data_IF_614754728225
#
_entry.id   IF_614754728225
#
_cell.length_a   1.000
_cell.length_b   1.000
_cell.length_c   1.000
_cell.angle_alpha   90.00
_cell.angle_beta   90.00
_cell.angle_gamma   90.00
#
_symmetry.space_group_name_H-M   'P 1'
#
loop_
_entity.id
_entity.type
_entity.pdbx_description
1 polymer ?
#
# COMPACT_ATOMS: atom_id res chain seq x y z
N UNK A 1 0.10 8.53 12.49
CA UNK A 1 0.66 8.52 10.95
C UNK A 1 0.27 8.50 10.17
N UNK A 2 0.21 9.65 8.82
CA UNK A 2 -0.70 9.78 8.11
C UNK A 2 -0.26 9.78 6.48
N UNK A 3 -1.21 9.08 5.64
CA UNK A 3 -0.57 8.46 4.43
C UNK A 3 -0.81 9.89 3.56
N UNK A 4 0.82 10.16 3.08
CA UNK A 4 1.09 11.24 1.93
C UNK A 4 0.08 11.12 0.98
N UNK A 5 -0.50 12.39 0.35
CA UNK A 5 -1.48 12.51 -0.54
C UNK A 5 -0.40 12.55 -1.75
N UNK A 6 0.63 12.79 -1.91
CA UNK A 6 1.60 12.13 -3.51
C UNK A 6 1.94 10.98 -3.71
N UNK A 7 1.37 10.12 -4.63
CA UNK A 7 1.99 9.30 -4.83
C UNK A 7 0.92 7.88 -4.42
N UNK A 8 -0.20 8.44 -3.64
CA UNK A 8 -0.92 7.47 -3.53
C UNK A 8 -2.45 7.70 -4.46
N UNK A 9 -2.91 6.23 -4.06
CA UNK A 9 -4.16 6.27 -5.01
C UNK A 9 -5.47 6.06 -4.03
N UNK A 10 -6.71 6.25 -4.94
CA UNK A 10 -7.66 6.13 -4.51
C UNK A 10 -8.41 4.58 -4.70
N UNK A 11 -8.92 4.06 -4.00
CA UNK A 11 -9.53 2.34 -4.44
C UNK A 11 -10.73 2.74 -3.24
N UNK A 12 -12.04 1.78 -3.75
CA UNK A 12 -12.69 1.40 -2.93
C UNK A 12 -13.19 -0.05 -2.69
N UNK A 13 -12.80 -0.30 -1.15
CA UNK A 13 -13.01 -1.50 -0.97
C UNK A 13 -14.55 -1.79 -0.17
N UNK A 14 -14.92 -2.60 -0.76
CA UNK A 14 -16.54 -2.63 0.10
C UNK A 14 -17.05 -1.56 0.43
N UNK A 15 -17.38 -0.93 -0.53
CA UNK A 15 -17.78 0.24 -0.64
C UNK A 15 -17.02 1.72 0.55
N UNK A 16 -15.90 1.46 1.10
CA UNK A 16 -15.23 1.62 1.63
C UNK A 16 -14.12 2.60 1.45
N UNK A 17 -14.05 3.98 1.32
CA UNK A 17 -12.72 4.97 0.22
C UNK A 17 -12.00 4.95 1.21
N UNK A 18 -11.23 4.01 0.59
CA UNK A 18 -9.63 3.98 0.81
C UNK A 18 -8.70 4.64 -0.02
N UNK A 19 -7.17 5.07 0.70
CA UNK A 19 -6.16 5.77 -0.36
C UNK A 19 -4.80 4.56 0.65
N UNK A 20 -3.93 3.78 -0.72
CA UNK A 20 -3.53 3.12 -0.71
C UNK A 20 -2.26 3.93 -1.38
N UNK A 21 -1.01 3.13 -0.44
CA UNK A 21 0.44 3.69 -1.52
C UNK A 21 1.01 2.72 -1.55
N UNK A 22 1.29 1.86 -2.55
CA UNK A 22 2.71 1.02 -2.95
C UNK A 22 3.97 1.73 -3.16
N UNK A 23 5.09 1.27 -2.89
CA UNK A 23 6.51 2.14 -3.26
C UNK A 23 6.64 1.44 -4.27
N UNK A 24 7.28 2.85 -5.66
CA UNK A 24 7.30 2.82 -6.78
C UNK A 24 8.54 1.37 -6.91
N UNK A 25 9.71 1.62 -6.46
CA UNK A 25 10.57 0.41 -6.40
C UNK A 25 10.85 -0.37 -4.83
N UNK A 26 10.61 -1.60 -5.64
CA UNK A 26 10.92 -2.81 -4.26
C UNK A 26 12.06 -2.19 -3.40
N UNK A 27 12.08 -2.44 -1.84
CA UNK A 27 13.41 -2.81 -1.89
C UNK A 27 14.20 -4.01 -1.98
N UNK A 28 15.07 -4.55 -1.60
CA UNK A 28 16.03 -5.75 -2.09
C UNK A 28 15.37 -6.88 -2.36
N UNK A 29 14.70 -7.33 -0.48
CA UNK A 29 14.39 -8.34 -0.35
C UNK A 29 12.57 -9.00 -1.49
N UNK A 30 11.68 -7.79 -1.50
CA UNK A 30 10.41 -7.88 -2.74
C UNK A 30 10.99 -7.92 -3.83
N UNK A 31 12.11 -6.90 -4.64
CA UNK A 31 12.94 -7.00 -5.58
C UNK A 31 13.72 -8.43 -6.24
N UNK A 32 13.73 -9.33 -5.45
CA UNK A 32 13.98 -10.43 -5.84
C UNK A 32 12.94 -11.47 -5.51
N UNK A 33 11.49 -11.31 -5.09
CA UNK A 33 10.95 -12.50 -4.46
C UNK A 33 10.63 -13.03 -3.54
N UNK A 34 11.56 -12.57 -3.05
CA UNK A 34 11.93 -13.16 -1.40
C UNK A 34 11.11 -12.84 -0.46
N UNK A 35 10.48 -11.59 -0.75
CA UNK A 35 9.70 -11.15 0.64
C UNK A 35 8.19 -10.80 0.14
N UNK A 36 7.88 -11.08 0.56
CA UNK A 36 5.70 -10.70 0.41
C UNK A 36 6.03 -9.03 0.16
N UNK A 37 5.02 -8.29 -0.74
CA UNK A 37 4.61 -7.47 -1.43
C UNK A 37 3.40 -6.34 0.08
N UNK A 38 4.65 -5.26 0.30
CA UNK A 38 3.72 -4.21 1.65
C UNK A 38 3.76 -3.70 1.33
N UNK A 39 1.85 -2.87 1.57
CA UNK A 39 1.81 -1.56 1.17
C UNK A 39 0.64 -0.99 2.11
N UNK A 40 0.75 0.56 2.00
CA UNK A 40 -0.13 1.04 3.56
C UNK A 40 -1.11 2.03 2.69
N UNK A 41 -2.68 1.40 3.62
CA UNK A 41 -3.88 2.09 3.57
C UNK A 41 -4.45 2.81 3.99
N UNK A 42 -4.86 3.94 4.23
CA UNK A 42 -5.73 4.58 5.00
C UNK A 42 -6.84 4.96 4.49
N UNK A 43 -8.23 5.24 5.68
CA UNK A 43 -9.31 5.76 5.48
C UNK A 43 -9.54 6.84 4.62
N UNK A 44 -10.00 7.06 3.34
CA UNK A 44 -10.01 8.71 2.50
C UNK A 44 -10.56 9.58 3.41
N UNK A 45 -11.74 9.48 4.09
CA UNK A 45 -12.37 10.79 4.65
C UNK A 45 -11.80 10.70 6.32
N UNK A 46 -11.25 9.28 7.04
CA UNK A 46 -10.82 9.32 8.13
C UNK A 46 -8.82 9.14 8.70
N UNK A 47 -8.85 10.41 8.48
CA UNK A 47 -7.00 10.33 8.37
C UNK A 47 -6.42 10.11 9.63
N UNK A 48 -6.20 9.24 9.89
CA UNK A 48 -5.45 8.78 11.33
C UNK A 48 -5.30 6.71 11.08
N UNK A 49 -6.06 6.25 10.67
CA UNK A 49 -5.92 5.18 10.66
C UNK A 49 -5.12 4.38 9.50
N UNK A 50 -3.90 3.84 9.51
CA UNK A 50 -2.96 3.28 9.15
C UNK A 50 -3.11 1.92 8.43
N UNK A 51 -3.54 0.79 8.07
CA UNK A 51 -3.50 -0.18 7.77
C UNK A 51 -2.12 -0.70 7.41
N UNK A 52 -1.10 -1.34 7.62
CA UNK A 52 -0.18 -2.17 6.34
C UNK A 52 -0.46 -3.30 6.07
N UNK A 53 -0.59 -3.70 4.76
CA UNK A 53 -1.05 -5.11 4.15
C UNK A 53 0.00 -5.50 3.79
N UNK A 54 0.42 -6.81 3.96
CA UNK A 54 1.40 -8.10 3.57
C UNK A 54 0.57 -9.03 2.77
N UNK A 55 0.86 -9.37 1.34
CA UNK A 55 0.28 -9.94 0.37
C UNK A 55 0.95 -11.58 0.59
N UNK A 56 0.84 -12.27 -0.01
CA UNK A 56 1.12 -13.73 -0.81
C UNK A 56 1.83 -13.36 -2.02
N UNK A 57 2.11 -11.93 -2.67
CA UNK A 57 2.69 -11.99 -3.91
C UNK A 57 3.96 -10.96 -3.88
N UNK A 58 4.49 -11.31 -5.28
CA UNK A 58 5.64 -10.60 -4.79
C UNK A 58 5.65 -8.74 -5.30
N UNK A 59 6.47 -8.00 -5.05
CA UNK A 59 6.04 -6.90 -5.59
C UNK A 59 5.57 -6.28 -6.82
N UNK A 60 4.47 -5.67 -7.72
CA UNK A 60 4.51 -6.05 -9.08
C UNK A 60 5.14 -5.45 -9.85
N UNK A 61 6.37 -4.94 -9.57
CA UNK A 61 7.17 -4.50 -10.57
C UNK A 61 8.68 -4.79 -10.79
N UNK A 62 8.35 -6.51 -10.61
CA UNK A 62 9.18 -7.85 -10.70
C UNK A 62 8.80 -7.51 -12.27
#
# INVERSE_FOLDING_TARGET
MALGRRGSRRIVVDGVGCRWRLRRRPTYSPGLCWAPCIYAVEHADRRSIVLIVTTNQPHASN
#
